data_IF_860209283076
#
_entry.id   IF_860209283076
#
_cell.length_a   1.000
_cell.length_b   1.000
_cell.length_c   1.000
_cell.angle_alpha   90.00
_cell.angle_beta   90.00
_cell.angle_gamma   90.00
#
_symmetry.space_group_name_H-M   'P 1'
#
loop_
_entity.id
_entity.type
_entity.pdbx_description
1 polymer ?
#
# COMPACT_ATOMS: atom_id res chain seq x y z
N UNK A 1 8.59 -17.78 0.04
CA UNK A 1 8.87 -16.98 1.49
C UNK A 1 8.44 -16.07 2.11
N UNK A 2 8.22 -15.90 3.68
CA UNK A 2 7.33 -15.01 3.75
C UNK A 2 8.42 -14.15 4.67
N UNK A 3 8.50 -12.84 5.20
CA UNK A 3 9.15 -12.28 5.74
C UNK A 3 8.05 -11.54 7.05
N UNK A 4 8.73 -11.02 7.93
CA UNK A 4 8.41 -10.52 9.46
C UNK A 4 7.66 -9.58 8.86
N UNK A 5 6.39 -9.02 9.70
CA UNK A 5 6.09 -7.97 9.73
C UNK A 5 6.93 -6.76 10.47
N UNK A 6 7.89 -7.13 11.25
CA UNK A 6 8.43 -5.80 12.10
C UNK A 6 10.07 -5.63 10.76
N UNK A 7 9.91 -6.79 9.80
CA UNK A 7 11.18 -6.36 8.99
C UNK A 7 10.45 -5.60 7.99
N UNK A 8 9.12 -5.66 7.93
CA UNK A 8 8.62 -5.06 6.42
C UNK A 8 8.52 -3.82 7.07
N UNK A 9 7.90 -3.62 8.15
CA UNK A 9 7.77 -2.28 8.83
C UNK A 9 9.26 -1.35 8.72
N UNK A 10 10.32 -2.39 9.21
CA UNK A 10 11.59 -1.62 9.31
C UNK A 10 12.49 -0.86 7.90
N UNK A 11 12.29 -1.79 6.90
CA UNK A 11 12.74 -1.73 5.38
C UNK A 11 11.60 -0.22 4.88
N UNK A 12 10.58 -0.60 4.97
CA UNK A 12 9.56 0.78 4.67
C UNK A 12 9.52 2.06 5.38
N UNK A 13 10.02 2.30 6.77
CA UNK A 13 10.85 3.44 7.08
C UNK A 13 12.04 3.55 6.81
N UNK A 14 13.18 2.85 6.41
CA UNK A 14 14.36 3.00 5.79
C UNK A 14 14.01 4.04 4.73
N UNK A 15 13.25 3.44 3.44
CA UNK A 15 13.06 3.89 2.21
C UNK A 15 12.12 5.11 2.63
N UNK A 16 11.78 5.38 3.85
CA UNK A 16 11.27 6.56 4.02
C UNK A 16 12.30 7.92 4.19
N UNK A 17 12.92 7.06 5.09
CA UNK A 17 14.15 7.96 5.53
C UNK A 17 15.20 8.49 4.65
N UNK A 18 14.93 7.97 3.52
CA UNK A 18 15.65 8.62 2.05
C UNK A 18 15.50 9.64 1.79
N UNK A 19 14.07 10.16 1.93
CA UNK A 19 13.36 10.94 1.32
C UNK A 19 13.26 10.96 0.25
N UNK A 20 12.80 10.16 -0.62
CA UNK A 20 12.48 9.72 -2.16
C UNK A 20 11.71 10.87 -2.66
N UNK A 21 12.19 10.73 -4.16
CA UNK A 21 11.56 11.59 -5.22
C UNK A 21 10.11 10.79 -5.46
N UNK A 22 9.42 11.33 -5.74
CA UNK A 22 7.80 10.67 -6.02
C UNK A 22 8.08 10.51 -7.46
N UNK A 23 8.06 9.17 -8.14
CA UNK A 23 7.98 9.04 -9.56
C UNK A 23 7.15 7.45 -9.81
N UNK A 24 6.80 7.52 -11.10
CA UNK A 24 5.90 6.57 -11.22
C UNK A 24 6.86 5.27 -11.78
N UNK A 25 7.16 4.25 -10.62
CA UNK A 25 7.66 3.01 -11.23
C UNK A 25 8.99 2.92 -10.65
N UNK A 26 9.14 3.95 -9.41
CA UNK A 26 9.96 4.16 -8.39
C UNK A 26 9.79 2.82 -7.47
N UNK A 27 11.02 2.42 -6.84
CA UNK A 27 10.63 1.83 -5.87
C UNK A 27 11.52 1.76 -4.98
N UNK A 28 12.38 2.82 -4.30
CA UNK A 28 13.02 3.33 -3.54
C UNK A 28 14.33 3.07 -3.01
N UNK A 29 14.63 2.35 -5.32
CA UNK A 29 15.89 2.01 -4.63
C UNK A 29 16.88 3.28 -5.40
N UNK A 30 16.53 3.83 -6.12
CA UNK A 30 17.41 4.80 -6.81
C UNK A 30 16.95 6.04 -6.61
N UNK A 31 16.85 6.52 -5.72
CA UNK A 31 15.93 7.95 -4.79
C UNK A 31 14.34 8.22 -5.61
N UNK A 32 14.07 7.09 -6.10
CA UNK A 32 12.16 7.74 -6.60
C UNK A 32 11.35 6.55 -6.10
N UNK A 33 10.47 6.65 -5.78
CA UNK A 33 9.35 6.04 -4.84
C UNK A 33 8.05 6.17 -5.98
N UNK A 34 7.08 5.27 -5.76
CA UNK A 34 5.59 5.78 -5.97
C UNK A 34 4.70 5.21 -4.77
N UNK A 35 3.59 5.25 -4.81
CA UNK A 35 2.78 4.37 -3.86
C UNK A 35 2.98 3.07 -3.63
N UNK A 36 2.50 2.32 -4.83
CA UNK A 36 3.07 0.78 -4.40
C UNK A 36 4.50 0.51 -4.19
N UNK A 37 5.49 1.03 -4.91
CA UNK A 37 6.95 0.96 -5.03
C UNK A 37 7.00 1.31 -3.35
N UNK A 38 6.72 1.92 -2.45
CA UNK A 38 7.25 1.65 -1.68
C UNK A 38 7.30 0.22 -0.44
N UNK A 39 6.14 -0.16 -1.23
CA UNK A 39 5.62 -1.32 -0.33
C UNK A 39 6.53 -2.26 -1.40
N UNK A 40 6.44 -2.06 -2.66
CA UNK A 40 7.54 -3.55 -3.28
C UNK A 40 9.29 -3.14 -2.49
N UNK A 41 9.57 -1.84 -2.25
CA UNK A 41 10.64 -1.75 -1.89
C UNK A 41 10.79 -2.63 -0.75
N UNK A 42 9.77 -2.13 -0.12
CA UNK A 42 9.92 -2.93 1.70
C UNK A 42 10.13 -4.11 1.95
N UNK A 43 9.32 -4.72 0.81
CA UNK A 43 9.32 -6.16 0.62
C UNK A 43 10.78 -6.68 0.39
N UNK A 44 11.43 -6.59 -0.88
CA UNK A 44 12.55 -7.02 -1.45
C UNK A 44 13.71 -6.49 -0.42
N UNK A 45 13.80 -5.63 0.43
CA UNK A 45 14.48 -5.18 1.04
C UNK A 45 14.95 -6.22 2.60
N UNK A 46 13.36 -6.67 2.68
CA UNK A 46 12.86 -7.58 3.84
C UNK A 46 13.56 -8.47 3.27
N UNK A 47 14.11 -8.79 2.21
CA UNK A 47 14.12 -10.52 1.79
C UNK A 47 13.11 -11.33 1.22
N UNK A 48 11.79 -10.39 0.67
CA UNK A 48 10.80 -10.65 0.10
C UNK A 48 11.11 -11.01 -1.32
N UNK A 49 9.80 -11.09 -2.37
CA UNK A 49 9.67 -11.03 -3.47
C UNK A 49 8.55 -10.58 -4.20
N UNK A 50 8.49 -10.01 -5.52
CA UNK A 50 7.64 -9.04 -6.04
C UNK A 50 7.74 -9.43 -7.51
N UNK A 51 6.60 -11.17 -7.47
CA UNK A 51 6.87 -11.60 -9.01
C UNK A 51 5.32 -10.53 -10.22
N UNK A 52 4.81 -9.82 -9.35
CA UNK A 52 4.17 -9.70 -10.27
C UNK A 52 4.02 -7.82 -10.84
N UNK A 53 3.28 -7.55 -10.99
CA UNK A 53 3.01 -5.97 -12.25
C UNK A 53 3.36 -5.28 -10.68
N UNK A 54 4.12 -4.06 -11.31
CA UNK A 54 4.43 -2.72 -10.42
C UNK A 54 3.04 -1.76 -10.84
N UNK A 55 2.07 -2.03 -9.62
CA UNK A 55 0.82 -1.15 -9.83
C UNK A 55 -0.27 -1.43 -8.87
N UNK A 56 -0.36 -0.62 -8.50
CA UNK A 56 -1.63 -0.34 -7.03
C UNK A 56 -2.96 -1.30 -7.24
N UNK A 57 -3.45 -1.73 -8.78
CA UNK A 57 -4.49 -2.15 -9.29
C UNK A 57 -4.17 -3.48 -8.76
N UNK A 58 -2.88 -3.83 -9.40
CA UNK A 58 -2.60 -5.05 -9.36
C UNK A 58 -2.53 -6.04 -8.11
N UNK A 59 -1.92 -5.33 -6.75
CA UNK A 59 -1.53 -5.82 -5.42
C UNK A 59 -2.31 -6.04 -5.20
N UNK A 60 -3.87 -4.96 -5.45
CA UNK A 60 -5.32 -4.74 -5.06
C UNK A 60 -5.71 -6.17 -4.59
N UNK A 61 -6.15 -6.50 -6.28
CA UNK A 61 -6.43 -7.93 -6.90
C UNK A 61 -5.80 -9.69 -6.60
N UNK A 62 -4.34 -9.23 -6.58
CA UNK A 62 -3.33 -10.77 -6.53
C UNK A 62 -2.26 -10.59 -5.40
N UNK A 63 -2.39 -9.49 -4.61
CA UNK A 63 -1.96 -9.75 -3.84
C UNK A 63 -1.99 -9.87 -2.53
N UNK A 64 -3.60 -9.84 -1.72
CA UNK A 64 -4.04 -8.90 -0.78
C UNK A 64 -4.89 -10.36 0.06
N UNK A 65 -4.73 -10.80 0.99
CA UNK A 65 -5.86 -11.61 1.79
C UNK A 65 -6.45 -10.56 2.71
N UNK A 66 -7.59 -10.99 3.03
CA UNK A 66 -8.72 -10.70 4.24
C UNK A 66 -9.31 -9.10 3.32
N UNK A 67 -9.28 -9.25 2.65
CA UNK A 67 -9.59 -7.61 1.72
C UNK A 67 -10.43 -6.92 1.60
N UNK A 68 -11.16 -5.94 2.33
CA UNK A 68 -12.36 -5.66 2.07
C UNK A 68 -12.65 -4.54 2.79
N UNK A 69 -13.91 -3.58 2.94
CA UNK A 69 -13.95 -2.78 3.66
C UNK A 69 -13.75 -2.21 4.71
N UNK A 70 -12.72 -1.17 5.13
CA UNK A 70 -12.04 -0.80 6.12
C UNK A 70 -12.77 -0.53 7.14
N UNK A 71 -12.96 -1.25 8.50
CA UNK A 71 -13.74 -0.71 9.83
C UNK A 71 -12.58 -0.34 10.73
N UNK A 72 -13.28 0.60 10.89
CA UNK A 72 -11.95 1.75 11.68
C UNK A 72 -11.65 1.01 13.01
N UNK A 73 -12.94 0.45 13.68
CA UNK A 73 -12.79 -0.06 14.60
C UNK A 73 -11.37 -1.29 14.62
N UNK A 74 -11.32 -2.02 13.69
CA UNK A 74 -10.37 -3.10 13.61
C UNK A 74 -9.29 -2.56 12.78
N UNK A 75 -8.40 -1.48 12.51
CA UNK A 75 -7.37 -1.31 11.91
C UNK A 75 -6.52 -1.94 12.84
N UNK A 76 -5.35 -2.20 12.37
CA UNK A 76 -4.28 -2.89 12.21
C UNK A 76 -2.46 -2.67 11.49
N UNK A 77 -1.78 -2.15 12.95
CA UNK A 77 -0.53 -2.25 12.06
C UNK A 77 0.01 -3.10 11.02
N UNK A 78 0.34 -2.76 9.71
CA UNK A 78 0.32 -2.92 8.74
C UNK A 78 -0.38 -3.79 7.88
N UNK A 79 -1.32 -3.25 7.89
CA UNK A 79 -2.60 -3.19 7.02
C UNK A 79 -2.73 -2.39 6.08
N UNK A 80 -2.63 -3.20 4.83
CA UNK A 80 -2.29 -1.95 3.44
C UNK A 80 -3.55 -2.05 2.87
N UNK A 81 -3.81 -0.26 3.06
CA UNK A 81 -5.02 0.37 2.22
C UNK A 81 -5.08 1.28 1.32
N UNK A 82 -6.33 0.91 0.89
CA UNK A 82 -6.26 1.68 -0.36
C UNK A 82 -7.33 2.64 -0.70
N UNK A 83 -7.28 3.61 -1.67
CA UNK A 83 -8.49 4.56 -1.87
C UNK A 83 -8.94 4.02 -3.14
N UNK A 84 -9.93 3.92 -3.73
CA UNK A 84 -10.89 3.40 -5.04
C UNK A 84 -11.48 4.89 -5.52
N UNK A 85 -11.85 4.34 -6.93
CA UNK A 85 -12.96 5.46 -7.42
C UNK A 85 -13.57 4.20 -8.33
N UNK A 86 -15.01 4.78 -8.22
CA UNK A 86 -15.51 3.70 -9.24
C UNK A 86 -15.80 4.46 -10.78
N UNK A 87 -16.63 3.80 -11.77
CA UNK A 87 -17.09 4.44 -12.96
C UNK A 87 -17.70 5.12 -12.62
N UNK A 88 -17.17 6.76 -13.31
CA UNK A 88 -17.99 7.77 -13.73
C UNK A 88 -17.24 8.84 -12.43
N UNK A 89 -16.35 8.12 -12.11
CA UNK A 89 -15.95 9.86 -10.47
C UNK A 89 -14.72 10.20 -11.67
N UNK A 90 -14.52 11.10 -11.19
CA UNK A 90 -13.31 12.14 -11.69
C UNK A 90 -12.18 11.55 -11.51
N UNK A 91 -11.40 11.17 -12.70
CA UNK A 91 -10.10 10.68 -12.73
C UNK A 91 -10.20 9.13 -12.65
N UNK A 92 -11.00 8.35 -13.01
CA UNK A 92 -11.59 6.98 -12.78
C UNK A 92 -10.33 6.94 -13.66
N UNK A 93 -9.63 6.02 -13.86
CA UNK A 93 -9.25 5.47 -15.02
C UNK A 93 -8.15 4.11 -14.90
N UNK A 94 -8.99 3.22 -14.55
CA UNK A 94 -8.87 1.97 -14.39
C UNK A 94 -8.72 1.16 -15.94
N UNK A 95 -6.98 0.22 -15.53
CA UNK A 95 -6.39 0.04 -16.52
C UNK A 95 -7.70 -1.17 -17.56
N UNK A 96 -7.78 -1.28 -18.90
CA UNK A 96 -8.26 -2.39 -19.00
C UNK A 96 -8.33 -3.77 -19.10
N UNK A 97 -6.67 -4.05 -18.46
CA UNK A 97 -6.80 -5.70 -18.24
C UNK A 97 -7.69 -6.11 -16.94
N UNK A 98 -8.42 -5.11 -16.30
CA UNK A 98 -8.86 -5.54 -15.49
C UNK A 98 -10.88 -5.13 -15.21
N UNK A 99 -10.95 -4.70 -16.59
CA UNK A 99 -11.95 -4.71 -17.00
C UNK A 99 -13.01 -5.97 -17.74
N UNK A 100 -12.47 -6.56 -17.72
CA UNK A 100 -12.37 -7.70 -18.46
C UNK A 100 -13.51 -8.85 -17.81
N UNK A 101 -14.37 -9.49 -18.03
CA UNK A 101 -15.21 -10.66 -17.47
C UNK A 101 -16.36 -10.12 -16.08
N UNK A 102 -16.64 -8.99 -16.42
CA UNK A 102 -17.21 -8.35 -15.66
C UNK A 102 -17.25 -8.27 -14.07
N UNK A 103 -15.42 -8.37 -13.54
CA UNK A 103 -15.07 -8.34 -12.52
C UNK A 103 -14.84 -6.96 -11.71
N UNK A 104 -14.13 -6.70 -10.39
CA UNK A 104 -14.33 -5.89 -9.86
C UNK A 104 -13.97 -4.43 -10.48
N UNK A 105 -14.44 -3.58 -10.95
CA UNK A 105 -14.73 -2.42 -11.89
C UNK A 105 -13.85 -1.13 -10.83
N UNK A 106 -13.05 -1.73 -9.51
CA UNK A 106 -12.97 -0.39 -9.10
C UNK A 106 -11.46 -0.07 -9.21
N UNK A 107 -11.06 1.13 -9.28
CA UNK A 107 -9.61 1.73 -9.86
C UNK A 107 -9.25 1.94 -8.21
N UNK A 108 -8.09 1.08 -7.97
CA UNK A 108 -7.43 1.43 -6.76
C UNK A 108 -6.20 1.92 -6.99
N UNK A 109 -6.53 3.34 -7.14
CA UNK A 109 -5.41 4.62 -7.70
C UNK A 109 -4.50 4.71 -6.54
N UNK A 110 -3.99 4.34 -4.91
CA UNK A 110 -3.49 4.73 -4.26
C UNK A 110 -3.73 3.35 -2.87
N UNK A 111 -2.28 3.38 -2.64
CA UNK A 111 -1.87 2.44 -1.72
C UNK A 111 -1.38 3.10 -0.27
N UNK A 112 -1.37 2.73 0.73
CA UNK A 112 -0.62 3.48 1.85
C UNK A 112 -0.45 2.12 2.72
N UNK A 113 0.23 2.19 3.75
CA UNK A 113 0.04 0.98 5.17
C UNK A 113 0.41 1.97 6.15
N UNK A 114 -0.31 1.29 6.78
CA UNK A 114 -0.87 1.51 8.38
C UNK A 114 0.46 1.27 9.29
N UNK A 115 0.74 2.45 9.97
CA UNK A 115 1.86 2.23 10.72
C UNK A 115 2.07 2.88 12.41
N UNK A 116 1.27 3.49 12.46
CA UNK A 116 0.33 3.03 13.65
C UNK A 116 -1.21 3.23 13.88
N UNK A 117 -1.65 2.82 15.08
CA UNK A 117 -3.01 3.20 15.18
C UNK A 117 -3.28 3.93 16.04
N UNK A 118 -3.15 4.35 17.33
CA UNK A 118 -3.28 4.68 18.44
C UNK A 118 -1.83 5.91 18.97
N UNK A 119 -2.11 7.60 17.84
CA UNK A 119 -2.45 7.56 16.96
C UNK A 119 -2.60 7.04 15.70
N UNK A 120 -4.17 7.30 14.89
CA UNK A 120 -3.89 6.39 13.75
C UNK A 120 -2.28 7.70 12.82
N UNK A 121 -1.47 6.76 12.03
CA UNK A 121 -0.83 7.05 11.03
C UNK A 121 -0.76 5.78 9.83
N UNK A 122 -1.26 6.74 8.66
CA UNK A 122 -1.15 6.21 7.35
C UNK A 122 0.16 6.77 6.54
N UNK A 123 1.02 6.04 6.66
CA UNK A 123 2.38 6.19 5.74
C UNK A 123 1.92 5.75 3.85
N UNK A 124 2.49 6.77 3.31
CA UNK A 124 2.42 6.62 1.63
C UNK A 124 3.10 7.43 0.71
N UNK A 125 3.85 6.55 -0.06
CA UNK A 125 4.21 7.81 -1.54
C UNK A 125 3.48 8.52 -1.97
N UNK A 126 3.37 9.36 -2.13
CA UNK A 126 2.66 10.30 -3.16
C UNK A 126 2.97 11.44 -3.91
N UNK A 127 2.53 12.53 -4.68
CA UNK A 127 3.57 13.71 -5.70
C UNK A 127 3.70 14.19 -4.25
N UNK A 128 5.33 14.53 -4.97
CA UNK A 128 5.90 15.61 -3.57
C UNK A 128 5.76 16.91 -3.10
N UNK A 129 4.98 17.32 -2.30
CA UNK A 129 4.75 18.36 -1.30
C UNK A 129 5.47 18.87 -1.01
N UNK A 130 6.20 20.44 -0.95
CA UNK A 130 6.91 20.98 0.34
C UNK A 130 8.39 20.15 0.13
N UNK A 131 8.98 19.55 -0.71
CA UNK A 131 10.31 18.59 -0.88
C UNK A 131 9.71 17.26 -0.42
N UNK A 132 8.61 16.50 -0.14
CA UNK A 132 8.29 15.71 0.81
C UNK A 132 7.55 14.50 -0.44
N UNK A 133 7.83 13.63 -0.53
CA UNK A 133 6.85 12.85 -1.00
C UNK A 133 6.16 11.25 -0.25
N UNK A 134 6.88 11.03 0.89
CA UNK A 134 6.59 10.56 1.95
C UNK A 134 4.95 11.82 2.99
N UNK A 135 3.69 11.05 3.02
CA UNK A 135 2.73 11.68 3.45
C UNK A 135 2.33 10.70 4.48
N UNK A 136 1.89 11.04 5.86
CA UNK A 136 1.59 10.14 7.11
C UNK A 136 0.36 11.05 7.64
N UNK A 137 -0.66 10.50 7.06
CA UNK A 137 -1.92 10.71 7.29
C UNK A 137 -2.26 10.67 8.77
N UNK A 138 -3.50 11.39 8.98
CA UNK A 138 -3.52 11.13 10.61
C UNK A 138 -4.96 10.71 10.52
N UNK A 139 -5.87 10.45 9.75
CA UNK A 139 -7.38 10.17 9.76
C UNK A 139 -7.36 9.35 8.48
N UNK A 140 -8.52 8.68 8.39
CA UNK A 140 -9.14 7.37 7.35
C UNK A 140 -9.13 8.78 6.19
N UNK A 141 -9.56 9.49 5.81
CA UNK A 141 -9.96 10.33 5.22
C UNK A 141 -10.64 9.26 4.08
N UNK A 142 -9.98 9.19 2.93
CA UNK A 142 -10.67 8.39 1.71
C UNK A 142 -10.43 6.75 1.45
N UNK A 143 -9.32 6.90 3.19
CA UNK A 143 -8.45 5.34 3.09
C UNK A 143 -9.53 4.34 2.68
N UNK A 144 -10.16 3.39 2.13
CA UNK A 144 -11.78 2.72 2.38
C UNK A 144 -11.66 1.16 2.26
N UNK A 145 -10.14 0.90 1.59
CA UNK A 145 -10.27 -0.53 1.45
C UNK A 145 -8.36 -0.96 2.09
N UNK A 146 -8.98 -2.36 2.50
CA UNK A 146 -7.73 -3.13 3.50
C UNK A 146 -7.81 -4.36 3.40
N UNK A 147 -6.21 -4.52 3.60
CA UNK A 147 -6.17 -6.12 4.35
C UNK A 147 -4.81 -6.40 4.21
N UNK A 148 -4.46 -7.75 4.38
CA UNK A 148 -3.14 -8.19 4.65
C UNK A 148 -2.78 -8.29 3.35
N UNK A 149 -1.44 -7.93 3.02
CA UNK A 149 -0.35 -8.34 2.24
C UNK A 149 0.08 -9.85 2.12
N UNK A 150 0.00 -10.73 0.80
CA UNK A 150 0.35 -12.10 0.31
C UNK A 150 2.25 -11.72 0.86
N UNK A 151 2.56 -12.88 1.93
CA UNK A 151 4.06 -12.90 1.98
C UNK A 151 4.66 -12.09 2.43
N UNK A 152 4.12 -11.68 3.75
CA UNK A 152 3.55 -10.95 5.17
C UNK A 152 3.77 -11.66 6.41
N UNK A 153 4.40 -12.08 7.09
CA UNK A 153 3.73 -12.54 8.42
C UNK A 153 3.46 -12.20 9.51
N UNK A 154 2.18 -11.81 9.91
CA UNK A 154 1.40 -10.60 10.11
C UNK A 154 1.53 -11.29 12.19
N UNK A 155 1.95 -12.71 12.13
CA UNK A 155 1.74 -13.52 13.09
C UNK A 155 0.41 -13.88 13.53
N UNK A 156 0.24 -14.81 15.03
CA UNK A 156 -0.86 -15.17 15.22
C UNK A 156 -1.50 -14.71 16.65
N UNK A 157 -1.01 -13.38 16.97
CA UNK A 157 -1.50 -13.34 17.86
C UNK A 157 -2.78 -12.70 17.69
N UNK A 158 -3.39 -12.61 17.25
CA UNK A 158 -4.58 -12.68 17.87
C UNK A 158 -4.78 -12.62 18.70
N UNK A 159 -4.92 -12.92 19.03
CA UNK A 159 -5.15 -13.23 20.27
C UNK A 159 -5.04 -12.25 20.99
N UNK A 160 -4.44 -11.83 20.35
CA UNK A 160 -4.87 -11.59 21.95
C UNK A 160 -5.30 -10.92 22.17
#
# INVERSE_FOLDING_TARGET
>A
MSITLTAFLEQLETICATKPDYRIGGSGTDGTCDCIGLIIGAVRRAGGGWNGIHGSNYAARKQMTDFAEIKSADLFVGEIVYKARKPGDSSYNLPDRYKANGGDLLDYYHVGVVTKVRPLEITHCSTTVNGNSIHRDATLGKWKYGGRLKGIDYGTTQEE
#
